data_IF_207754033725
#
_entry.id   IF_207754033725
#
_cell.length_a   1.000
_cell.length_b   1.000
_cell.length_c   1.000
_cell.angle_alpha   90.00
_cell.angle_beta   90.00
_cell.angle_gamma   90.00
#
_symmetry.space_group_name_H-M   'P 1'
#
loop_
_entity.id
_entity.type
_entity.pdbx_description
1 polymer ?
#
# COMPACT_ATOMS: atom_id res chain seq x y z
N UNK A 1 15.15 -16.71 -52.97
CA UNK A 1 15.18 -15.77 -52.12
C UNK A 1 15.71 -16.65 -50.76
N UNK A 2 16.99 -15.97 -49.94
CA UNK A 2 17.23 -16.19 -49.03
C UNK A 2 16.41 -15.38 -47.53
N UNK A 3 15.74 -16.22 -46.57
CA UNK A 3 15.20 -15.47 -45.49
C UNK A 3 15.93 -15.48 -44.29
N UNK A 4 16.77 -14.22 -44.65
CA UNK A 4 17.94 -14.09 -43.31
C UNK A 4 17.54 -13.85 -41.80
N UNK A 5 17.63 -14.05 -40.88
CA UNK A 5 17.05 -13.89 -39.84
C UNK A 5 16.56 -12.95 -39.58
N UNK A 6 15.76 -13.34 -38.20
CA UNK A 6 14.94 -12.78 -37.57
C UNK A 6 15.09 -11.51 -36.49
N UNK A 7 14.99 -10.34 -36.88
CA UNK A 7 15.28 -9.00 -36.07
C UNK A 7 13.99 -8.57 -35.13
N UNK A 8 14.15 -9.08 -33.57
CA UNK A 8 13.32 -8.37 -32.66
C UNK A 8 14.21 -7.02 -31.82
N UNK A 9 13.01 -6.51 -31.52
CA UNK A 9 13.17 -5.03 -30.72
C UNK A 9 12.12 -5.28 -29.26
N UNK A 10 12.29 -4.99 -28.05
CA UNK A 10 11.75 -4.97 -27.43
C UNK A 10 11.74 -3.56 -27.10
N UNK A 11 10.34 -3.22 -26.52
CA UNK A 11 10.00 -1.62 -26.07
C UNK A 11 9.53 -2.04 -24.77
N UNK A 12 10.05 -1.10 -23.74
CA UNK A 12 9.08 -0.96 -22.29
C UNK A 12 8.44 0.45 -22.42
N UNK A 13 6.96 -0.16 -21.53
CA UNK A 13 5.75 0.58 -21.39
C UNK A 13 5.23 0.61 -20.04
N UNK A 14 4.89 1.62 -19.26
CA UNK A 14 4.23 2.06 -18.19
C UNK A 14 2.94 1.60 -18.16
N UNK A 15 2.43 0.82 -17.56
CA UNK A 15 1.27 0.06 -17.64
C UNK A 15 0.29 0.88 -16.70
N UNK A 16 0.80 1.09 -14.88
CA UNK A 16 -0.33 2.30 -14.24
C UNK A 16 0.55 2.42 -13.18
N UNK A 17 0.30 3.68 -12.80
CA UNK A 17 0.91 4.33 -11.51
C UNK A 17 -0.57 4.96 -10.96
N UNK A 18 -0.96 4.01 -10.44
CA UNK A 18 -2.45 4.08 -9.98
C UNK A 18 -2.69 3.60 -8.73
N UNK A 19 -3.29 4.63 -7.40
CA UNK A 19 -3.81 4.54 -6.10
C UNK A 19 -4.91 3.65 -6.29
N UNK A 20 -5.23 2.99 -5.62
CA UNK A 20 -6.76 2.06 -5.37
C UNK A 20 -7.38 2.06 -3.76
N UNK A 21 -8.42 2.54 -3.55
CA UNK A 21 -8.72 1.86 -2.40
C UNK A 21 -9.72 0.45 -2.14
N UNK A 22 -8.94 -0.62 -1.34
CA UNK A 22 -9.52 -1.25 -0.86
C UNK A 22 -10.93 -1.06 0.79
N UNK A 23 -12.41 -1.06 0.31
CA UNK A 23 -13.16 -1.26 1.19
C UNK A 23 -13.47 -2.56 1.25
N UNK A 24 -12.81 -3.23 2.97
CA UNK A 24 -13.62 -4.13 3.68
C UNK A 24 -15.23 -4.10 3.77
N UNK A 25 -15.34 -4.51 3.72
CA UNK A 25 -17.20 -4.79 4.32
C UNK A 25 -17.14 -6.36 5.01
N UNK A 26 -17.69 -6.26 6.50
CA UNK A 26 -17.99 -7.19 7.25
C UNK A 26 -19.39 -7.33 7.31
N UNK A 27 -20.10 -8.27 7.30
CA UNK A 27 -21.62 -8.95 7.65
C UNK A 27 -21.39 -9.30 9.08
N UNK A 28 -22.33 -8.63 9.90
CA UNK A 28 -22.73 -9.09 11.04
C UNK A 28 -23.79 -9.78 11.22
N UNK A 29 -23.86 -11.23 11.63
CA UNK A 29 -25.24 -12.23 11.70
C UNK A 29 -25.52 -11.85 13.10
N UNK A 30 -26.69 -11.80 13.94
CA UNK A 30 -27.22 -12.24 14.98
C UNK A 30 -27.90 -13.61 14.77
N UNK A 31 -27.94 -14.54 15.60
CA UNK A 31 -28.63 -15.55 16.28
C UNK A 31 -29.82 -15.65 16.84
N UNK A 32 -31.49 -15.85 16.58
CA UNK A 32 -32.46 -15.45 16.78
C UNK A 32 -32.83 -16.25 17.57
N UNK A 33 -32.26 -17.23 18.17
CA UNK A 33 -32.18 -18.64 19.61
C UNK A 33 -31.24 -17.90 20.21
N UNK A 34 -30.13 -17.45 20.44
CA UNK A 34 -29.59 -16.97 21.44
C UNK A 34 -28.69 -15.95 21.46
N UNK A 35 -29.52 -14.76 20.59
CA UNK A 35 -29.30 -13.52 20.42
C UNK A 35 -27.80 -13.11 20.61
N UNK A 36 -26.69 -13.90 20.50
CA UNK A 36 -25.94 -13.54 20.26
C UNK A 36 -25.61 -13.08 18.92
N UNK A 37 -24.41 -11.61 18.45
CA UNK A 37 -23.94 -11.00 17.26
C UNK A 37 -22.60 -12.10 16.89
N UNK A 38 -22.85 -12.03 15.81
CA UNK A 38 -21.00 -13.09 15.16
C UNK A 38 -20.87 -12.22 14.06
N UNK A 39 -19.58 -12.16 14.08
CA UNK A 39 -18.86 -11.34 12.69
C UNK A 39 -17.77 -12.11 12.32
N UNK A 40 -17.55 -12.42 11.03
CA UNK A 40 -16.24 -12.72 10.73
C UNK A 40 -14.75 -11.85 10.95
N UNK A 41 -13.75 -12.63 11.61
CA UNK A 41 -12.54 -11.51 11.97
C UNK A 41 -12.31 -10.92 10.96
N UNK A 42 -11.47 -9.12 11.31
CA UNK A 42 -11.28 -8.58 10.25
C UNK A 42 -9.72 -8.76 9.43
N UNK A 43 -9.14 -9.01 8.96
CA UNK A 43 -8.27 -8.83 8.13
C UNK A 43 -7.31 -8.33 8.52
N UNK A 44 -5.77 -9.30 8.81
CA UNK A 44 -5.07 -8.10 9.39
C UNK A 44 -4.26 -7.40 8.63
N UNK A 45 -4.13 -6.50 9.45
CA UNK A 45 -3.47 -4.96 8.46
C UNK A 45 -1.66 -5.08 8.91
N UNK A 46 -0.73 -4.27 7.81
CA UNK A 46 0.48 -3.90 8.45
C UNK A 46 0.89 -3.00 9.49
N UNK A 47 -0.50 -2.33 9.40
CA UNK A 47 -0.56 -0.96 10.57
C UNK A 47 -1.80 -0.68 10.77
N UNK A 48 -1.82 -1.22 12.16
CA UNK A 48 -3.56 -1.32 13.09
C UNK A 48 -3.94 -0.30 12.52
N UNK A 49 -5.58 -0.20 12.55
CA UNK A 49 -6.46 0.59 11.83
C UNK A 49 -5.83 1.80 11.17
N UNK A 50 -4.41 1.62 10.40
CA UNK A 50 -4.23 2.44 9.24
C UNK A 50 -4.46 2.21 8.25
N UNK A 51 -4.95 3.33 7.50
CA UNK A 51 -5.59 3.33 5.74
C UNK A 51 -4.60 2.83 4.80
N UNK A 52 -3.19 2.27 5.17
CA UNK A 52 -2.04 2.07 3.92
C UNK A 52 -2.38 0.79 3.99
N UNK A 53 -2.80 0.45 3.01
CA UNK A 53 -2.32 -0.99 2.23
C UNK A 53 -0.88 -1.51 2.16
N UNK A 54 -0.60 -2.61 2.09
CA UNK A 54 0.66 -2.94 1.85
C UNK A 54 1.80 -2.45 0.69
N UNK A 55 1.00 -2.61 -0.53
CA UNK A 55 1.59 -1.97 -1.44
C UNK A 55 2.31 -0.34 -1.36
N UNK A 56 1.35 0.44 -0.67
CA UNK A 56 1.31 1.68 -1.09
C UNK A 56 2.39 1.74 0.10
N UNK A 57 2.24 1.27 1.35
CA UNK A 57 3.67 0.95 2.44
C UNK A 57 5.02 0.74 1.89
N UNK A 58 5.13 -0.41 1.04
CA UNK A 58 5.88 -0.81 -0.14
C UNK A 58 6.58 0.42 -0.83
N UNK A 59 5.70 1.06 -1.70
CA UNK A 59 6.01 2.15 -2.17
C UNK A 59 6.56 3.35 -1.81
N UNK A 60 6.11 3.61 -0.52
CA UNK A 60 6.87 4.96 0.10
C UNK A 60 7.99 4.51 1.21
N UNK A 61 8.44 3.15 1.28
CA UNK A 61 9.72 2.77 1.56
C UNK A 61 10.52 2.68 0.66
N UNK A 62 10.27 2.01 -0.30
CA UNK A 62 11.11 1.71 -1.50
C UNK A 62 11.47 3.20 -2.20
N UNK A 63 10.78 4.08 -2.21
CA UNK A 63 10.59 5.67 -2.94
C UNK A 63 11.70 6.35 -1.74
N UNK A 64 11.34 5.74 -0.64
CA UNK A 64 12.01 7.14 0.68
C UNK A 64 13.67 6.09 0.67
N UNK A 65 13.68 4.80 0.40
CA UNK A 65 15.21 4.41 0.91
C UNK A 65 16.08 3.81 -0.31
N UNK A 66 15.51 3.42 -1.09
CA UNK A 66 16.08 2.90 -2.76
C UNK A 66 16.30 3.98 -3.76
N UNK A 67 15.01 5.06 -3.92
CA UNK A 67 14.95 5.82 -5.32
C UNK A 67 15.73 7.19 -4.24
N UNK A 68 15.86 6.91 -2.75
CA UNK A 68 16.28 8.69 -1.99
C UNK A 68 15.14 9.38 -2.52
N UNK A 69 13.72 9.45 -2.49
CA UNK A 69 12.96 10.19 -2.78
C UNK A 69 12.14 10.75 -1.25
N UNK A 70 12.71 11.60 -0.87
CA UNK A 70 12.00 12.43 0.19
C UNK A 70 10.71 12.54 0.07
N UNK A 71 10.18 12.45 1.64
CA UNK A 71 8.87 12.41 2.25
C UNK A 71 7.73 13.64 1.55
N UNK A 72 8.14 14.69 2.07
CA UNK A 72 7.53 16.07 1.22
C UNK A 72 7.61 15.90 -0.27
N UNK A 73 8.35 15.13 -1.07
CA UNK A 73 8.26 14.62 -2.12
C UNK A 73 7.03 13.60 -3.05
N UNK A 74 7.38 12.95 -2.27
CA UNK A 74 6.34 11.71 -2.59
C UNK A 74 4.62 12.41 -1.75
N UNK A 75 4.43 13.29 -0.64
CA UNK A 75 3.41 13.87 -0.79
C UNK A 75 2.74 14.40 -2.39
N UNK A 76 3.84 15.66 -2.17
CA UNK A 76 3.44 15.84 -3.76
C UNK A 76 3.06 15.33 -5.01
N UNK A 77 3.62 13.99 -5.19
CA UNK A 77 3.42 12.63 -6.30
C UNK A 77 1.89 12.62 -6.15
N UNK A 78 1.19 11.64 -4.76
CA UNK A 78 0.27 11.69 -4.46
C UNK A 78 -0.91 12.36 -4.43
N UNK A 79 -0.41 14.07 -4.51
CA UNK A 79 -1.40 15.25 -4.82
C UNK A 79 -1.53 15.15 -6.08
N UNK A 80 -0.75 14.91 -6.97
CA UNK A 80 -1.07 14.89 -8.22
C UNK A 80 -1.81 13.43 -9.23
N UNK A 81 -1.91 12.47 -7.81
CA UNK A 81 -2.54 11.49 -8.03
C UNK A 81 -4.53 11.68 -7.90
N UNK A 82 -4.47 12.59 -6.94
CA UNK A 82 -5.64 12.97 -6.37
C UNK A 82 -5.75 12.46 -4.82
N UNK A 83 -4.52 12.25 -4.64
CA UNK A 83 -4.50 11.79 -2.88
C UNK A 83 -3.68 12.62 -2.08
N UNK A 84 -4.00 13.31 -1.55
CA UNK A 84 -3.70 14.09 -0.41
C UNK A 84 -3.28 13.85 1.26
N UNK A 85 -1.96 13.46 1.00
CA UNK A 85 -1.48 12.58 2.41
C UNK A 85 -0.18 13.95 3.00
N UNK A 86 -0.73 13.48 4.67
CA UNK A 86 0.55 14.49 5.00
C UNK A 86 1.88 14.43 5.27
N UNK A 87 2.87 15.05 5.40
CA UNK A 87 4.31 14.19 5.59
C UNK A 87 4.41 13.70 6.86
N UNK A 88 3.68 13.83 8.06
CA UNK A 88 3.42 13.33 9.20
C UNK A 88 2.94 12.20 9.29
N UNK A 89 1.84 11.73 8.21
CA UNK A 89 1.16 10.45 8.54
C UNK A 89 2.39 9.22 7.41
N UNK A 90 2.67 9.98 6.34
CA UNK A 90 4.14 9.29 5.73
C UNK A 90 4.87 8.51 7.00
N UNK A 91 5.80 9.73 7.37
CA UNK A 91 6.42 9.64 9.04
C UNK A 91 5.86 8.68 10.36
N UNK A 92 5.15 8.32 10.01
CA UNK A 92 4.49 7.76 10.94
C UNK A 92 4.51 6.19 10.01
N UNK A 93 3.97 6.01 9.16
CA UNK A 93 4.20 4.91 8.69
C UNK A 93 5.02 4.27 8.45
N UNK A 94 6.25 5.00 8.33
CA UNK A 94 7.65 4.39 7.87
C UNK A 94 8.23 4.03 8.95
N UNK A 95 7.90 4.68 10.45
CA UNK A 95 8.43 4.83 12.01
C UNK A 95 7.52 3.52 12.47
N UNK A 96 6.08 2.97 11.61
CA UNK A 96 5.29 1.87 12.40
C UNK A 96 5.99 0.50 11.74
N UNK A 97 6.86 0.33 10.30
CA UNK A 97 7.21 -0.73 9.49
C UNK A 97 8.53 -0.87 10.08
N UNK A 98 9.45 0.40 10.74
CA UNK A 98 10.69 0.15 10.88
C UNK A 98 10.93 -0.26 12.33
N UNK A 99 10.61 -1.27 13.09
CA UNK A 99 10.39 -0.93 14.36
C UNK A 99 12.34 -0.84 15.09
N UNK A 100 12.51 0.23 14.93
CA UNK A 100 13.66 0.87 15.73
C UNK A 100 14.26 0.67 17.11
N UNK A 101 12.71 0.00 17.43
CA UNK A 101 13.25 -0.34 19.06
C UNK A 101 12.53 -1.89 19.04
N UNK A 102 13.40 -2.84 18.81
CA UNK A 102 12.63 -4.23 20.32
C UNK A 102 12.08 -4.38 20.76
N UNK A 103 11.82 -5.33 21.25
CA UNK A 103 11.35 -5.87 22.44
C UNK A 103 11.56 -4.69 23.86
N UNK A 104 10.58 -3.92 24.74
CA UNK A 104 10.85 -3.30 25.71
C UNK A 104 11.19 -4.37 26.68
N UNK A 105 12.01 -4.82 27.19
CA UNK A 105 12.82 -5.43 28.49
C UNK A 105 12.81 -4.96 29.81
#
# INVERSE_FOLDING_TARGET
MAYLSEVSVEQLELVSSALKVIRTVRVKKACTRCDCIVEAPAPSRPIDRGIAGPGLLARVLTAKYCEHLPLYRQCEIFARQGVDLSRALLSNWVDACLPVNGPAG
#
